data_IF_135789060498
#
_entry.id   IF_135789060498
#
_cell.length_a   1.000
_cell.length_b   1.000
_cell.length_c   1.000
_cell.angle_alpha   90.00
_cell.angle_beta   90.00
_cell.angle_gamma   90.00
#
_symmetry.space_group_name_H-M   'P 1'
#
loop_
_entity.id
_entity.type
_entity.pdbx_description
1 polymer ?
#
# COMPACT_ATOMS: atom_id res chain seq x y z
N UNK A 1 -14.89 16.55 2.43
CA UNK A 1 -13.81 16.93 1.52
C UNK A 1 -13.03 15.17 2.27
N UNK A 2 -12.82 14.13 0.96
CA UNK A 2 -12.45 12.81 1.74
C UNK A 2 -10.73 13.62 2.17
N UNK A 3 -10.76 13.21 3.34
CA UNK A 3 -9.36 13.34 3.91
C UNK A 3 -8.14 12.60 3.49
N UNK A 4 -7.41 12.69 3.41
CA UNK A 4 -5.72 12.33 3.07
C UNK A 4 -5.40 11.16 3.69
N UNK A 5 -6.06 11.34 5.06
CA UNK A 5 -5.73 9.98 6.26
C UNK A 5 -5.76 8.91 6.02
N UNK A 6 -4.69 8.16 6.18
CA UNK A 6 -4.22 6.44 5.88
C UNK A 6 -5.21 5.46 7.17
N UNK A 7 -5.76 4.87 6.75
CA UNK A 7 -6.18 4.05 7.76
C UNK A 7 -4.88 2.92 7.85
N UNK A 8 -4.67 1.81 9.03
CA UNK A 8 -3.25 1.33 9.03
C UNK A 8 -3.08 0.15 7.59
N UNK A 9 -4.09 0.01 7.03
CA UNK A 9 -4.35 -1.65 6.07
C UNK A 9 -4.33 -0.57 4.87
N UNK A 10 -4.57 0.76 5.26
CA UNK A 10 -4.51 1.66 3.75
C UNK A 10 -2.61 1.59 3.26
N UNK A 11 -2.59 2.42 4.12
CA UNK A 11 -0.84 2.70 4.39
C UNK A 11 -0.25 1.22 4.09
N UNK A 12 -0.37 0.58 4.72
CA UNK A 12 0.38 -1.03 4.75
C UNK A 12 0.15 -1.57 2.83
N UNK A 13 -1.11 -1.71 2.09
CA UNK A 13 -1.19 -1.59 1.07
C UNK A 13 -0.89 -0.68 -0.02
N UNK A 14 -0.77 0.95 0.25
CA UNK A 14 0.06 1.89 -0.31
C UNK A 14 1.49 1.67 -0.53
N UNK A 15 2.21 1.04 0.34
CA UNK A 15 3.54 1.20 0.70
C UNK A 15 3.84 -0.21 -0.05
N UNK A 16 3.19 -1.27 -0.15
CA UNK A 16 3.33 -2.24 -0.62
C UNK A 16 3.20 -2.11 -2.41
N UNK A 17 2.16 -1.38 -2.95
CA UNK A 17 1.92 -0.65 -3.82
C UNK A 17 3.74 0.06 -4.43
N UNK A 18 4.26 0.95 -3.51
CA UNK A 18 5.27 1.96 -3.90
C UNK A 18 6.92 0.98 -3.57
N UNK A 19 6.58 -0.40 -3.08
CA UNK A 19 7.63 -1.53 -3.19
C UNK A 19 7.58 -2.01 -4.51
N UNK A 20 6.80 -2.68 -5.04
CA UNK A 20 6.32 -2.99 -6.19
C UNK A 20 6.47 -2.60 -7.44
N UNK A 21 6.46 -1.40 -7.46
CA UNK A 21 6.98 -0.14 -8.38
C UNK A 21 5.47 -0.80 -9.93
N UNK A 22 6.08 -1.36 -10.85
CA UNK A 22 5.79 -1.41 -12.10
C UNK A 22 4.99 -2.41 -11.94
N UNK A 23 5.22 -3.70 -11.35
CA UNK A 23 4.42 -5.18 -10.91
C UNK A 23 3.15 -5.13 -10.27
N UNK A 24 2.95 -4.03 -9.12
CA UNK A 24 1.70 -4.07 -8.47
C UNK A 24 0.60 -4.01 -9.01
N UNK A 25 0.36 -5.22 -9.26
CA UNK A 25 -1.07 -6.10 -9.22
C UNK A 25 -1.86 -6.55 -8.43
N UNK A 26 -3.26 -6.58 -8.19
CA UNK A 26 -3.91 -7.03 -6.65
C UNK A 26 -3.32 -8.35 -6.03
N UNK A 27 -2.65 -9.19 -7.32
CA UNK A 27 -2.44 -10.61 -6.60
C UNK A 27 -1.00 -10.26 -5.81
N UNK A 28 -0.37 -9.94 -6.73
CA UNK A 28 1.30 -9.36 -6.74
C UNK A 28 1.42 -8.65 -4.99
N UNK A 29 0.09 -7.94 -5.04
CA UNK A 29 -0.19 -6.74 -3.55
C UNK A 29 -0.03 -7.74 -2.26
N UNK A 30 -1.07 -9.18 -2.76
CA UNK A 30 -1.57 -9.58 -1.41
C UNK A 30 -0.32 -10.81 -1.22
N UNK A 31 0.21 -11.28 -2.00
CA UNK A 31 1.32 -11.77 -1.83
C UNK A 31 2.49 -11.09 -0.95
N UNK A 32 3.17 -9.55 -1.47
CA UNK A 32 3.69 -9.06 -1.00
C UNK A 32 3.27 -8.15 0.38
N UNK A 33 2.12 -8.17 0.54
CA UNK A 33 1.85 -7.71 2.35
C UNK A 33 1.82 -9.28 2.89
N UNK A 34 1.78 -10.38 2.59
CA UNK A 34 1.98 -11.52 3.20
C UNK A 34 3.30 -11.74 3.63
N UNK A 35 4.16 -11.64 2.97
CA UNK A 35 5.24 -11.36 2.84
C UNK A 35 6.03 -10.38 4.05
N UNK A 36 5.55 -9.14 3.77
CA UNK A 36 6.03 -8.47 4.95
C UNK A 36 5.40 -8.33 6.73
N UNK A 37 4.08 -8.91 6.47
CA UNK A 37 3.00 -8.92 7.29
C UNK A 37 3.01 -9.98 8.12
N UNK A 38 3.17 -10.90 7.84
CA UNK A 38 3.07 -12.47 8.07
C UNK A 38 1.33 -13.15 7.94
N UNK A 39 0.39 -12.11 7.69
CA UNK A 39 -0.65 -12.14 7.36
C UNK A 39 -1.51 -12.57 5.93
N UNK A 40 -2.28 -13.42 5.93
CA UNK A 40 -2.95 -13.46 4.20
C UNK A 40 -3.76 -12.31 3.83
N UNK A 41 -4.14 -11.54 3.22
CA UNK A 41 -4.88 -10.45 2.77
C UNK A 41 -5.57 -11.14 1.69
N UNK A 42 -6.93 -11.23 2.31
CA UNK A 42 -8.19 -11.80 1.01
C UNK A 42 -8.07 -10.54 -0.09
N UNK A 43 -8.02 -11.28 -1.13
CA UNK A 43 -7.96 -10.59 -2.44
C UNK A 43 -9.40 -9.72 -2.70
N UNK A 44 -10.68 -9.62 -2.45
CA UNK A 44 -11.41 -8.68 -2.06
C UNK A 44 -11.17 -7.80 -1.56
N UNK A 45 -10.80 -7.74 -0.36
CA UNK A 45 -10.56 -6.53 0.54
C UNK A 45 -9.14 -5.95 -0.19
N UNK A 46 -8.03 -6.44 -0.71
CA UNK A 46 -7.10 -5.64 -0.97
C UNK A 46 -7.76 -4.74 -2.41
N UNK A 47 -8.82 -5.21 -2.81
CA UNK A 47 -9.40 -4.40 -4.06
C UNK A 47 -10.38 -3.64 -3.82
N UNK A 48 -10.84 -3.43 -2.48
CA UNK A 48 -11.78 -2.71 -1.39
C UNK A 48 -10.58 -1.61 -1.34
N UNK A 49 -9.73 -1.67 -0.50
CA UNK A 49 -8.97 -0.91 -0.35
C UNK A 49 -8.33 0.04 -1.75
N UNK A 50 -7.82 -0.29 -2.76
CA UNK A 50 -7.40 -0.06 -3.62
C UNK A 50 -8.09 1.13 -4.14
N UNK A 51 -9.62 0.92 -4.46
CA UNK A 51 -10.75 1.37 -4.99
C UNK A 51 -10.53 2.92 -3.92
N UNK A 52 -10.56 2.80 -2.81
CA UNK A 52 -10.68 3.86 -1.75
C UNK A 52 -9.23 4.64 -2.01
N UNK A 53 -8.05 4.02 -2.16
CA UNK A 53 -7.02 4.83 -2.58
C UNK A 53 -6.89 5.51 -4.20
N UNK A 54 -7.70 5.13 -4.61
CA UNK A 54 -7.60 5.69 -5.85
C UNK A 54 -8.78 6.88 -5.97
N UNK A 55 -10.24 6.61 -4.98
CA UNK A 55 -10.98 7.99 -5.09
C UNK A 55 -10.21 8.68 -4.21
N UNK A 56 -9.10 8.52 -3.10
CA UNK A 56 -8.94 9.67 -1.82
C UNK A 56 -7.50 10.38 -3.03
N UNK A 57 -7.68 9.83 -4.21
CA UNK A 57 -6.42 10.23 -5.12
C UNK A 57 -4.83 9.79 -5.03
N UNK A 58 -4.76 8.88 -3.98
CA UNK A 58 -3.36 8.64 -3.10
C UNK A 58 -2.79 7.30 -4.34
N UNK A 59 -3.42 6.70 -5.02
CA UNK A 59 -2.88 5.49 -6.09
C UNK A 59 -4.06 6.05 -7.55
N UNK A 60 -2.93 5.70 -8.54
CA UNK A 60 -3.61 5.78 -9.91
C UNK A 60 -3.49 4.30 -10.36
N UNK A 61 -4.70 4.16 -10.99
CA UNK A 61 -4.31 2.42 -11.97
C UNK A 61 -4.18 2.70 -13.54
N UNK A 62 -3.64 1.84 -14.08
CA UNK A 62 -3.55 1.07 -15.47
C UNK A 62 -4.11 -0.04 -15.97
N UNK A 63 -4.17 -0.21 -17.11
CA UNK A 63 -5.15 -1.69 -17.36
C UNK A 63 -3.40 -1.98 -18.35
N UNK A 64 -2.88 -3.02 -17.82
CA UNK A 64 -1.76 -3.71 -19.15
C UNK A 64 -2.61 -4.30 -20.05
N UNK A 65 -1.47 -4.60 -20.85
CA UNK A 65 -2.08 -5.38 -22.49
C UNK A 65 -3.26 -6.63 -22.19
N UNK A 66 -3.60 -7.19 -23.09
CA UNK A 66 -4.69 -8.72 -23.03
C UNK A 66 -3.49 -9.28 -23.32
N UNK A 67 -3.48 -9.93 -22.18
CA UNK A 67 -2.63 -11.48 -22.39
C UNK A 67 -3.96 -12.25 -22.63
N UNK A 68 -3.68 -13.28 -23.70
CA UNK A 68 -4.08 -14.58 -23.94
C UNK A 68 -3.92 -15.83 -22.65
N UNK A 69 -3.31 -15.65 -22.11
CA UNK A 69 -3.29 -16.72 -20.85
C UNK A 69 -4.49 -16.72 -20.28
N UNK A 70 -4.99 -15.45 -19.82
CA UNK A 70 -6.03 -15.50 -18.62
C UNK A 70 -7.22 -15.27 -19.41
N UNK A 71 -7.61 -15.76 -20.31
CA UNK A 71 -9.44 -15.97 -20.80
C UNK A 71 -9.65 -14.09 -21.15
N UNK A 72 -8.92 -13.55 -21.65
CA UNK A 72 -9.10 -12.00 -22.09
C UNK A 72 -8.67 -10.92 -21.05
N UNK A 73 -9.07 -11.44 -19.57
CA UNK A 73 -9.24 -10.87 -18.69
C UNK A 73 -7.50 -9.90 -18.52
N UNK A 74 -7.74 -8.40 -18.64
CA UNK A 74 -6.63 -7.56 -18.32
C UNK A 74 -6.31 -7.71 -17.22
N UNK A 75 -4.99 -7.28 -16.86
CA UNK A 75 -4.07 -6.87 -15.35
C UNK A 75 -4.52 -5.54 -15.08
N UNK A 76 -4.77 -5.42 -14.34
CA UNK A 76 -4.67 -3.97 -13.07
C UNK A 76 -3.62 -3.72 -12.64
N UNK A 77 -2.49 -2.55 -13.27
CA UNK A 77 -1.35 -2.33 -12.38
C UNK A 77 -1.84 -0.82 -11.40
N UNK A 78 -1.11 -0.64 -10.25
CA UNK A 78 -1.32 0.22 -9.51
C UNK A 78 0.17 1.15 -9.53
N UNK A 79 0.11 2.62 -8.98
CA UNK A 79 0.93 3.19 -9.04
C UNK A 79 0.55 4.46 -8.08
N UNK A 80 1.41 4.46 -6.93
CA UNK A 80 0.89 5.51 -6.32
C UNK A 80 1.22 7.08 -6.54
N UNK A 81 0.50 7.81 -6.64
CA UNK A 81 0.32 9.24 -6.87
C UNK A 81 1.56 10.14 -5.73
N UNK A 82 1.26 10.99 -6.54
CA UNK A 82 1.69 12.25 -5.94
C UNK A 82 1.78 12.61 -4.12
N UNK A 83 0.12 12.83 -4.58
CA UNK A 83 -0.40 13.20 -2.99
C UNK A 83 -0.71 11.35 -2.34
N UNK A 84 -0.14 10.57 -2.93
CA UNK A 84 0.05 9.06 -1.98
C UNK A 84 1.53 9.54 -1.51
N UNK A 85 1.98 9.76 -2.25
CA UNK A 85 4.17 9.66 -1.52
C UNK A 85 3.75 10.27 -0.56
N UNK A 86 2.95 11.66 -0.70
CA UNK A 86 2.84 12.99 0.49
C UNK A 86 2.23 12.46 1.73
N UNK A 87 1.31 11.50 1.34
CA UNK A 87 0.40 10.86 2.55
C UNK A 87 1.30 10.03 3.04
N UNK A 88 2.56 8.93 2.56
CA UNK A 88 3.21 8.02 3.04
C UNK A 88 4.49 8.40 4.00
N UNK A 89 4.42 9.52 3.59
CA UNK A 89 6.16 10.58 4.12
C UNK A 89 5.26 10.74 5.33
N UNK A 90 4.51 11.90 5.40
CA UNK A 90 3.63 12.33 6.63
C UNK A 90 3.11 11.11 7.64
N UNK A 91 2.84 9.82 7.13
CA UNK A 91 2.47 8.78 8.18
C UNK A 91 3.25 8.83 8.54
N UNK A 92 5.04 8.20 8.24
CA UNK A 92 6.09 7.62 8.70
C UNK A 92 6.05 8.77 9.85
N UNK A 93 6.06 10.03 9.71
CA UNK A 93 6.82 10.90 10.44
C UNK A 93 6.38 10.84 11.87
N UNK A 94 4.76 10.88 11.66
CA UNK A 94 3.94 11.17 12.57
C UNK A 94 4.55 9.63 13.76
N UNK A 95 4.73 8.74 13.10
CA UNK A 95 5.23 7.12 13.77
C UNK A 95 5.87 7.30 14.46
N UNK A 96 6.89 7.93 13.49
CA UNK A 96 8.49 8.14 14.32
C UNK A 96 8.72 9.13 15.32
N UNK A 97 7.72 10.20 15.17
CA UNK A 97 7.66 11.31 16.31
C UNK A 97 7.10 10.11 17.50
N UNK A 98 5.87 9.65 17.58
CA UNK A 98 5.24 8.60 18.48
C UNK A 98 6.98 7.93 19.59
N UNK A 99 6.99 6.91 18.54
CA UNK A 99 7.99 6.01 18.23
C UNK A 99 9.19 6.97 19.51
N UNK A 100 9.72 7.86 19.16
CA UNK A 100 11.17 8.54 19.89
C UNK A 100 10.17 9.30 20.93
N UNK A 101 9.37 9.31 21.65
CA UNK A 101 8.76 9.89 22.40
C UNK A 101 8.07 8.66 23.82
N UNK A 102 8.46 7.44 23.20
CA UNK A 102 8.13 6.67 24.31
C UNK A 102 9.37 6.61 25.13
N UNK A 103 9.42 6.60 26.63
CA UNK A 103 10.18 6.36 27.13
C UNK A 103 10.94 4.85 27.77
N UNK A 104 11.86 4.86 27.89
CA UNK A 104 12.33 3.46 27.86
C UNK A 104 12.38 2.42 26.38
N UNK A 105 11.88 2.90 25.74
CA UNK A 105 12.23 2.16 24.10
C UNK A 105 13.14 2.47 23.20
N UNK A 106 13.91 3.16 24.07
CA UNK A 106 15.31 3.55 22.94
C UNK A 106 16.18 2.13 22.85
N UNK A 107 15.75 0.92 22.19
CA UNK A 107 16.27 0.19 21.73
C UNK A 107 17.52 0.04 20.99
N UNK A 108 18.78 1.29 21.27
CA UNK A 108 20.00 1.16 21.14
C UNK A 108 20.57 0.31 21.59
N UNK A 109 20.99 -0.89 21.22
CA UNK A 109 21.29 -2.26 22.16
C UNK A 109 21.08 -3.13 22.67
N UNK A 110 19.68 -3.55 21.79
CA UNK A 110 19.26 -4.92 22.46
C UNK A 110 18.73 -5.40 21.28
N UNK A 111 19.61 -5.74 20.21
CA UNK A 111 19.85 -7.03 19.26
C UNK A 111 20.63 -7.64 19.29
#
# INVERSE_FOLDING_TARGET
MKGTHLGEFEELVLLTIASLASEAYSVAICDELERYTGRAAKLGVVHSVLNRLEEKGLAKSRLGEASSTRGGKRKRFYEVSHTGKVALTRSKEVRENIWRNIPGFNLEGSI
#
